data_IF_280667055743
#
_entry.id   IF_280667055743
#
_cell.length_a   1.000
_cell.length_b   1.000
_cell.length_c   1.000
_cell.angle_alpha   90.00
_cell.angle_beta   90.00
_cell.angle_gamma   90.00
#
_symmetry.space_group_name_H-M   'P 1'
#
loop_
_entity.id
_entity.type
_entity.pdbx_description
1 polymer ?
#
# COMPACT_ATOMS: atom_id res chain seq x y z
N UNK A 1 13.26 8.42 30.43
CA UNK A 1 13.19 8.86 29.40
C UNK A 1 12.85 10.13 29.05
N UNK A 2 13.22 10.71 28.10
CA UNK A 2 12.41 12.02 27.49
C UNK A 2 11.87 10.90 26.81
N UNK A 3 10.01 11.82 26.62
CA UNK A 3 9.28 11.02 24.97
C UNK A 3 9.50 12.30 24.38
N UNK A 4 9.45 11.80 23.16
CA UNK A 4 9.59 12.24 21.83
C UNK A 4 8.06 12.38 21.14
N UNK A 5 7.14 13.32 20.48
CA UNK A 5 6.29 13.58 20.09
C UNK A 5 5.85 14.23 19.02
N UNK A 6 5.14 13.98 17.98
CA UNK A 6 4.83 14.88 17.08
C UNK A 6 3.42 15.20 17.14
N UNK A 7 3.26 16.67 17.58
CA UNK A 7 1.60 17.04 17.63
C UNK A 7 1.58 18.04 16.36
N UNK A 8 -0.07 17.77 16.09
CA UNK A 8 -0.65 18.49 14.96
C UNK A 8 -2.07 19.13 15.64
N UNK A 9 -2.13 20.15 15.24
CA UNK A 9 -3.15 21.34 16.51
C UNK A 9 -4.20 21.50 15.06
N UNK A 10 -5.29 20.82 15.36
CA UNK A 10 -6.82 21.09 14.74
C UNK A 10 -7.81 22.22 15.51
N UNK A 11 -7.99 23.51 14.78
CA UNK A 11 -8.52 24.50 15.50
C UNK A 11 -10.20 24.40 14.78
N UNK A 12 -10.91 23.72 15.42
CA UNK A 12 -12.39 24.59 15.18
C UNK A 12 -12.96 25.42 14.75
N UNK A 13 -13.48 25.48 13.45
CA UNK A 13 -13.69 26.76 13.04
C UNK A 13 -15.29 26.96 13.39
N UNK A 14 -15.96 26.14 14.31
CA UNK A 14 -17.16 26.68 14.88
C UNK A 14 -17.00 27.07 16.82
N UNK A 15 -16.23 26.30 17.26
CA UNK A 15 -15.95 26.35 19.02
C UNK A 15 -14.60 27.15 18.73
N UNK A 16 -13.92 27.15 17.97
CA UNK A 16 -12.40 27.89 18.45
C UNK A 16 -12.07 26.90 19.10
N UNK A 17 -12.06 25.83 19.49
CA UNK A 17 -11.12 24.64 20.66
C UNK A 17 -10.25 24.52 19.23
N UNK A 18 -8.97 23.73 19.84
CA UNK A 18 -8.12 23.33 19.42
C UNK A 18 -7.93 21.53 20.04
N UNK A 19 -7.91 20.61 18.93
CA UNK A 19 -8.24 19.22 18.81
C UNK A 19 -6.90 18.90 18.62
N UNK A 20 -5.85 17.71 19.74
CA UNK A 20 -4.47 17.86 19.20
C UNK A 20 -4.81 16.61 18.54
N UNK A 21 -3.27 16.20 17.70
CA UNK A 21 -3.34 14.78 17.25
C UNK A 21 -2.30 14.94 17.48
N UNK A 22 -1.96 13.65 18.39
CA UNK A 22 -0.27 13.32 19.30
C UNK A 22 -0.05 11.95 18.52
N UNK A 23 1.32 11.84 18.06
CA UNK A 23 1.74 10.92 17.59
C UNK A 23 3.42 10.61 18.15
N UNK A 24 3.05 9.61 19.23
CA UNK A 24 4.37 8.84 19.77
C UNK A 24 5.73 8.90 18.85
N UNK A 25 6.80 9.29 19.08
CA UNK A 25 8.03 8.84 17.93
C UNK A 25 9.22 8.82 18.87
N UNK A 26 10.36 7.71 18.78
CA UNK A 26 11.25 6.73 19.01
C UNK A 26 12.20 7.92 19.50
N UNK A 27 12.94 8.98 18.60
CA UNK A 27 13.20 10.00 19.03
C UNK A 27 13.00 11.71 18.48
N UNK A 28 13.89 12.98 18.97
CA UNK A 28 13.47 14.02 18.09
C UNK A 28 13.79 14.02 16.55
N UNK A 29 14.66 13.08 16.22
CA UNK A 29 15.14 12.97 14.82
C UNK A 29 13.75 12.58 14.15
N UNK A 30 13.57 11.50 14.28
CA UNK A 30 12.11 11.08 13.79
C UNK A 30 10.99 11.99 13.50
N UNK A 31 10.47 12.61 15.01
CA UNK A 31 9.76 13.43 14.84
C UNK A 31 10.16 14.93 14.21
N UNK A 32 10.96 15.12 14.01
CA UNK A 32 11.62 16.10 13.19
C UNK A 32 11.46 16.01 11.74
N UNK A 33 11.99 14.90 11.28
CA UNK A 33 11.65 13.98 10.02
C UNK A 33 10.40 13.62 9.75
N UNK A 34 9.11 13.30 10.35
CA UNK A 34 7.75 13.23 10.43
C UNK A 34 7.25 14.89 9.63
N UNK A 35 7.84 15.62 10.92
CA UNK A 35 7.15 17.12 10.43
C UNK A 35 7.56 17.39 9.32
N UNK A 36 8.92 17.48 8.71
CA UNK A 36 10.06 17.93 7.49
C UNK A 36 9.10 17.00 6.34
N UNK A 37 8.41 16.12 6.22
CA UNK A 37 7.74 15.24 4.92
C UNK A 37 6.42 15.74 5.07
N UNK A 38 5.55 15.95 6.18
CA UNK A 38 4.48 16.81 6.00
C UNK A 38 4.95 17.94 5.49
N UNK A 39 5.56 18.63 5.86
CA UNK A 39 5.47 20.40 4.85
C UNK A 39 5.73 20.01 3.86
N UNK A 40 6.96 19.49 3.50
CA UNK A 40 7.35 18.80 1.75
C UNK A 40 6.23 18.49 1.20
N UNK A 41 4.94 17.81 2.04
CA UNK A 41 3.92 17.60 1.10
C UNK A 41 3.05 18.42 0.63
N UNK A 42 2.99 19.08 1.67
CA UNK A 42 1.86 20.04 1.88
C UNK A 42 2.54 21.81 0.79
N UNK A 43 3.74 21.80 0.50
CA UNK A 43 4.32 22.37 -0.08
C UNK A 43 4.58 22.57 -1.80
N UNK A 44 5.16 21.26 -1.69
CA UNK A 44 5.60 20.50 -2.88
C UNK A 44 4.64 19.45 -3.70
N UNK A 45 3.88 18.55 -2.71
CA UNK A 45 2.97 17.89 -3.30
C UNK A 45 3.94 16.39 -3.25
N UNK A 46 3.20 15.36 -3.78
CA UNK A 46 3.25 14.41 -3.47
C UNK A 46 4.70 13.61 -4.04
N UNK A 47 5.07 14.19 -4.90
CA UNK A 47 6.13 14.36 -6.03
C UNK A 47 7.49 14.44 -5.34
N UNK A 48 7.18 15.12 -4.14
CA UNK A 48 8.80 15.57 -2.91
C UNK A 48 8.71 14.53 -2.44
N UNK A 49 7.74 13.73 -1.78
CA UNK A 49 8.04 12.80 -0.62
C UNK A 49 8.85 11.68 -1.79
N UNK A 50 10.06 11.18 -0.20
CA UNK A 50 10.42 10.44 -0.64
C UNK A 50 10.07 8.92 -1.53
N UNK A 51 10.76 8.60 -2.09
CA UNK A 51 9.64 7.38 -3.63
C UNK A 51 9.81 6.10 -2.23
N UNK A 52 8.53 5.46 -2.63
CA UNK A 52 8.26 4.49 -1.66
C UNK A 52 9.54 3.44 -1.23
N UNK A 53 9.37 3.50 0.24
CA UNK A 53 10.34 2.17 0.89
C UNK A 53 10.95 1.62 0.00
N UNK A 54 12.16 1.15 -0.89
CA UNK A 54 12.19 0.23 -1.10
C UNK A 54 12.32 -0.75 -0.08
N UNK A 55 11.84 -2.44 -0.87
CA UNK A 55 11.37 -3.11 0.14
C UNK A 55 12.76 -3.84 1.02
N UNK A 56 14.17 -2.92 0.58
CA UNK A 56 15.46 -3.20 1.14
C UNK A 56 14.92 -2.96 2.95
N UNK A 57 14.29 -2.03 3.27
CA UNK A 57 14.24 -1.74 4.69
C UNK A 57 13.63 -2.21 5.88
N UNK A 58 12.55 -3.32 5.12
CA UNK A 58 11.03 -4.26 5.49
C UNK A 58 11.93 -4.89 6.80
N UNK A 59 11.38 -5.00 7.79
CA UNK A 59 11.10 -5.82 8.96
C UNK A 59 11.44 -7.05 8.92
N UNK A 60 12.84 -7.73 9.27
CA UNK A 60 13.18 -8.97 8.92
C UNK A 60 14.45 -9.10 8.36
N UNK A 61 14.69 -8.02 7.44
CA UNK A 61 15.85 -7.81 6.27
C UNK A 61 17.51 -7.91 6.90
N UNK A 62 18.05 -7.86 6.56
CA UNK A 62 19.54 -8.09 6.89
C UNK A 62 19.77 -6.78 7.19
N UNK A 63 19.40 -5.51 6.02
CA UNK A 63 19.54 -4.03 5.32
C UNK A 63 18.71 -3.22 6.55
N UNK A 64 17.41 -3.63 7.17
CA UNK A 64 16.84 -3.18 8.21
C UNK A 64 17.53 -2.99 9.61
N UNK A 65 17.98 -4.27 9.85
CA UNK A 65 18.89 -5.01 11.01
C UNK A 65 20.13 -3.91 11.10
N UNK A 66 21.19 -3.64 9.81
CA UNK A 66 21.97 -2.85 10.08
C UNK A 66 21.65 -1.73 10.34
N UNK A 67 20.60 -0.79 10.14
CA UNK A 67 19.85 0.62 10.27
C UNK A 67 19.55 0.66 11.42
N UNK A 68 19.17 -0.34 12.58
CA UNK A 68 19.10 -0.65 13.80
C UNK A 68 20.40 -0.49 14.55
N UNK A 69 21.06 -1.35 14.05
CA UNK A 69 22.44 -1.52 14.41
C UNK A 69 23.34 0.16 14.42
N UNK A 70 23.19 0.34 13.55
CA UNK A 70 23.69 2.03 13.27
C UNK A 70 23.15 3.14 14.26
N UNK A 71 21.40 3.30 14.52
CA UNK A 71 21.44 3.93 15.52
C UNK A 71 21.34 3.61 16.71
N UNK A 72 21.07 2.16 17.28
CA UNK A 72 21.80 2.23 18.70
C UNK A 72 22.74 2.58 18.88
N UNK A 73 24.06 2.16 17.44
CA UNK A 73 25.38 2.19 17.89
C UNK A 73 25.59 4.00 18.49
N UNK A 74 25.05 4.93 18.06
CA UNK A 74 24.42 6.59 18.15
C UNK A 74 24.24 6.92 19.13
N UNK A 75 23.08 6.36 19.66
CA UNK A 75 22.10 6.17 20.74
C UNK A 75 22.56 6.16 22.33
N UNK A 76 23.70 5.02 22.28
CA UNK A 76 24.32 4.15 23.40
C UNK A 76 25.92 4.58 23.47
N UNK A 77 26.33 4.48 24.49
CA UNK A 77 27.60 4.51 24.93
C UNK A 77 28.30 2.62 24.58
N UNK A 78 29.49 3.25 23.72
CA UNK A 78 30.33 2.02 23.33
C UNK A 78 30.16 0.91 24.28
N UNK A 79 30.45 0.87 25.66
CA UNK A 79 30.00 -0.45 26.70
C UNK A 79 28.78 -1.01 26.87
N UNK A 80 27.93 -0.34 26.74
CA UNK A 80 26.06 -0.67 26.43
C UNK A 80 25.68 -1.44 25.02
N UNK A 81 26.83 -0.49 24.03
CA UNK A 81 26.42 -1.25 22.33
C UNK A 81 27.00 -2.72 22.30
N UNK A 82 28.34 -3.16 23.10
CA UNK A 82 28.81 -3.95 23.15
C UNK A 82 28.38 -5.31 24.19
N UNK A 83 28.41 -4.92 25.66
CA UNK A 83 27.38 -5.81 26.08
C UNK A 83 26.04 -6.24 26.14
N UNK A 84 25.12 -4.92 25.16
CA UNK A 84 23.55 -4.98 25.20
C UNK A 84 23.85 -5.75 23.36
N UNK A 85 23.90 -4.56 22.71
CA UNK A 85 23.49 -4.98 21.27
C UNK A 85 24.48 -6.58 21.02
N UNK A 86 25.93 -6.29 20.98
CA UNK A 86 26.54 -7.35 19.94
C UNK A 86 26.02 -8.51 20.53
N UNK A 87 26.12 -8.80 22.40
CA UNK A 87 25.90 -9.78 23.16
C UNK A 87 24.58 -10.46 22.91
N UNK A 88 23.55 -9.43 22.76
CA UNK A 88 22.39 -10.21 22.72
C UNK A 88 22.40 -10.36 21.30
N UNK A 89 23.12 -9.70 20.06
CA UNK A 89 23.34 -10.35 19.10
C UNK A 89 23.69 -11.55 18.21
N UNK A 90 25.02 -12.24 19.19
CA UNK A 90 25.65 -13.09 18.78
C UNK A 90 24.82 -14.44 19.53
N UNK A 91 24.44 -14.44 20.56
CA UNK A 91 23.03 -15.34 21.03
C UNK A 91 21.79 -15.73 20.31
N UNK A 92 21.10 -14.75 20.09
CA UNK A 92 19.89 -14.81 19.30
C UNK A 92 20.70 -15.44 17.79
N UNK A 93 21.43 -15.30 17.41
CA UNK A 93 21.71 -15.65 15.92
C UNK A 93 20.96 -15.52 15.10
N UNK A 94 20.07 -14.38 14.86
CA UNK A 94 18.81 -13.94 13.88
C UNK A 94 19.24 -13.68 12.30
N UNK A 95 20.62 -13.31 12.38
CA UNK A 95 21.71 -13.15 10.74
C UNK A 95 21.21 -14.20 10.20
N UNK A 96 21.31 -15.44 10.64
CA UNK A 96 21.00 -16.83 10.05
C UNK A 96 19.21 -16.64 9.15
N UNK A 97 18.43 -16.38 10.05
CA UNK A 97 17.06 -16.37 10.04
C UNK A 97 16.75 -15.58 8.46
N UNK A 98 17.36 -14.24 8.92
CA UNK A 98 17.24 -13.41 7.74
C UNK A 98 17.79 -13.69 6.42
N UNK A 99 19.51 -14.04 6.52
CA UNK A 99 19.85 -14.80 5.05
C UNK A 99 19.57 -15.88 4.12
N UNK A 100 18.75 -16.76 5.40
CA UNK A 100 17.87 -17.57 4.96
C UNK A 100 16.47 -17.69 4.08
N UNK A 101 15.86 -16.14 4.91
CA UNK A 101 14.63 -15.76 4.15
C UNK A 101 14.82 -15.16 3.05
N UNK A 102 15.79 -14.34 2.90
CA UNK A 102 16.12 -13.99 1.20
C UNK A 102 16.72 -14.98 0.71
N UNK A 103 17.36 -15.88 0.63
CA UNK A 103 17.82 -17.07 0.04
C UNK A 103 16.50 -17.90 -0.56
N UNK A 104 15.58 -17.85 0.62
CA UNK A 104 14.16 -18.42 0.24
C UNK A 104 13.42 -17.65 -0.86
N UNK A 105 13.12 -16.06 -0.61
CA UNK A 105 12.54 -15.30 -1.16
C UNK A 105 13.01 -15.35 -2.47
N UNK A 106 14.37 -15.54 -2.88
CA UNK A 106 14.79 -15.48 -3.95
C UNK A 106 15.49 -16.55 -4.63
N UNK A 107 14.68 -18.00 -4.52
CA UNK A 107 14.59 -18.97 -5.21
C UNK A 107 13.82 -18.40 -6.50
N UNK A 108 14.23 -18.77 -7.58
CA UNK A 108 13.12 -19.25 -8.78
C UNK A 108 11.93 -19.93 -8.11
N UNK A 109 10.94 -19.21 -8.02
CA UNK A 109 9.45 -19.45 -7.61
C UNK A 109 9.52 -20.56 -8.75
N UNK A 110 8.95 -21.92 -8.32
CA UNK A 110 8.93 -22.77 -9.25
C UNK A 110 7.75 -22.54 -10.16
N UNK A 111 8.22 -22.69 -11.70
CA UNK A 111 7.40 -22.28 -12.69
C UNK A 111 5.91 -23.22 -12.88
N UNK A 112 4.96 -22.02 -13.25
CA UNK A 112 3.78 -22.81 -13.37
C UNK A 112 3.82 -24.17 -13.80
N UNK A 113 2.93 -25.31 -13.33
CA UNK A 113 3.15 -26.51 -13.94
C UNK A 113 2.35 -26.60 -15.72
N UNK A 114 2.98 -27.37 -16.34
CA UNK A 114 2.89 -27.60 -18.05
C UNK A 114 1.29 -27.40 -17.84
N UNK A 115 0.66 -27.76 -17.42
CA UNK A 115 -0.98 -27.87 -17.55
C UNK A 115 -1.32 -26.21 -17.35
N UNK A 116 -0.91 -25.45 -16.26
CA UNK A 116 -1.26 -24.30 -16.18
C UNK A 116 -0.53 -23.31 -17.21
N UNK A 117 0.70 -24.14 -17.75
CA UNK A 117 1.09 -22.82 -18.92
C UNK A 117 0.36 -23.26 -20.23
N UNK A 118 -0.39 -24.46 -20.54
CA UNK A 118 -1.49 -24.68 -21.53
C UNK A 118 -2.27 -24.14 -21.79
N UNK A 119 -3.01 -24.16 -20.45
CA UNK A 119 -4.30 -23.97 -20.49
C UNK A 119 -4.33 -22.02 -20.27
N UNK A 120 -2.98 -21.25 -19.94
CA UNK A 120 -3.00 -20.11 -20.27
C UNK A 120 -2.55 -19.15 -21.64
N UNK A 121 -2.56 -19.77 -22.64
CA UNK A 121 -2.16 -19.77 -23.83
C UNK A 121 -3.39 -18.99 -24.24
N UNK A 122 -3.18 -18.05 -25.36
CA UNK A 122 -4.96 -17.13 -25.39
C UNK A 122 -5.71 -18.31 -26.10
N UNK A 123 -6.77 -18.07 -26.35
CA UNK A 123 -7.82 -18.94 -26.99
C UNK A 123 -7.43 -18.76 -28.34
N UNK A 124 -7.21 -19.42 -29.10
CA UNK A 124 -7.63 -18.30 -31.23
C UNK A 124 -8.65 -17.92 -31.33
N UNK A 125 -8.55 -16.77 -31.72
CA UNK A 125 -9.34 -15.64 -31.80
C UNK A 125 -10.96 -16.78 -32.72
N UNK A 126 -10.79 -17.58 -33.77
CA UNK A 126 -12.10 -18.20 -34.49
C UNK A 126 -12.64 -19.27 -33.11
N UNK A 127 -12.14 -19.27 -31.85
CA UNK A 127 -12.78 -19.83 -30.81
C UNK A 127 -13.35 -18.46 -30.04
N UNK A 128 -13.18 -17.40 -29.87
CA UNK A 128 -13.94 -16.67 -29.52
C UNK A 128 -15.27 -16.21 -29.85
N UNK A 129 -16.11 -16.77 -28.16
CA UNK A 129 -17.42 -16.10 -28.41
C UNK A 129 -18.21 -14.95 -28.79
N UNK A 130 -18.65 -14.81 -29.88
CA UNK A 130 -19.22 -13.67 -30.42
C UNK A 130 -20.15 -12.85 -29.60
N UNK A 131 -20.22 -11.71 -28.97
CA UNK A 131 -20.92 -10.93 -27.80
C UNK A 131 -22.52 -11.32 -28.62
N UNK A 132 -23.21 -11.94 -27.30
CA UNK A 132 -24.58 -11.46 -27.89
C UNK A 132 -26.01 -10.05 -27.88
N UNK A 133 -26.37 -10.39 -28.76
CA UNK A 133 -27.03 -9.37 -28.98
C UNK A 133 -27.44 -7.86 -27.57
N UNK A 134 -28.04 -9.07 -27.06
CA UNK A 134 -27.96 -8.25 -25.61
C UNK A 134 -26.95 -7.69 -24.71
N UNK A 135 -25.72 -8.22 -24.94
CA UNK A 135 -24.25 -7.57 -24.40
C UNK A 135 -23.64 -7.16 -25.47
N UNK A 136 -24.29 -6.52 -26.93
CA UNK A 136 -23.79 -5.51 -28.00
C UNK A 136 -24.55 -3.77 -27.23
N UNK A 137 -26.23 -4.35 -26.77
CA UNK A 137 -27.28 -2.96 -26.60
C UNK A 137 -26.43 -2.72 -25.16
N UNK A 138 -26.09 -3.57 -24.17
CA UNK A 138 -25.79 -2.99 -22.65
C UNK A 138 -24.13 -2.35 -22.85
N UNK A 139 -23.28 -2.88 -24.08
CA UNK A 139 -22.37 -2.45 -23.93
C UNK A 139 -22.25 -0.98 -24.63
N UNK A 140 -23.22 -0.65 -25.59
CA UNK A 140 -23.30 0.68 -26.48
C UNK A 140 -24.11 1.30 -25.01
N UNK A 141 -25.13 1.19 -24.43
CA UNK A 141 -25.52 1.82 -23.61
C UNK A 141 -24.93 2.37 -22.18
N UNK A 142 -23.42 1.54 -21.57
CA UNK A 142 -22.55 2.28 -20.95
C UNK A 142 -21.45 2.90 -21.46
N UNK A 143 -21.29 2.53 -22.59
CA UNK A 143 -20.34 3.50 -23.78
C UNK A 143 -20.72 5.07 -23.51
N UNK A 144 -22.45 4.80 -23.75
CA UNK A 144 -22.69 6.29 -24.13
C UNK A 144 -22.75 6.96 -22.69
N UNK A 145 -22.74 6.41 -21.33
CA UNK A 145 -22.67 6.78 -20.03
C UNK A 145 -21.54 7.19 -19.76
N UNK A 146 -20.68 6.38 -20.19
CA UNK A 146 -18.89 6.78 -20.03
C UNK A 146 -18.72 8.13 -20.89
N UNK A 147 -19.35 8.26 -22.00
CA UNK A 147 -18.88 9.71 -23.06
C UNK A 147 -19.54 10.32 -22.43
N UNK A 148 -20.47 10.72 -21.42
CA UNK A 148 -21.17 11.90 -20.40
C UNK A 148 -20.82 11.63 -19.48
N UNK A 149 -19.47 11.06 -19.15
CA UNK A 149 -18.19 11.14 -18.26
C UNK A 149 -18.51 10.61 -16.98
N UNK A 150 -19.66 9.49 -16.85
CA UNK A 150 -20.13 8.93 -15.57
C UNK A 150 -18.65 7.91 -15.50
N UNK A 151 -18.51 7.26 -14.45
CA UNK A 151 -17.46 5.77 -14.07
C UNK A 151 -18.45 5.04 -14.08
N UNK A 152 -17.40 3.76 -14.13
CA UNK A 152 -18.60 2.64 -13.74
C UNK A 152 -19.15 2.21 -12.61
N UNK A 153 -18.94 2.79 -11.50
CA UNK A 153 -19.62 2.43 -10.19
C UNK A 153 -20.99 3.47 -10.50
N UNK A 154 -20.82 4.40 -10.60
CA UNK A 154 -21.86 5.25 -10.77
C UNK A 154 -22.92 5.25 -12.15
N UNK A 155 -22.62 4.34 -13.24
CA UNK A 155 -23.35 4.34 -13.74
C UNK A 155 -24.81 2.72 -13.15
N UNK A 156 -23.55 1.77 -12.22
CA UNK A 156 -24.36 1.14 -12.13
C UNK A 156 -24.91 1.14 -10.76
N UNK A 157 -25.04 1.94 -9.83
CA UNK A 157 -25.78 2.69 -9.08
C UNK A 157 -26.93 2.97 -9.77
N UNK A 158 -26.80 4.12 -10.73
CA UNK A 158 -27.92 4.18 -11.31
C UNK A 158 -28.97 3.12 -11.98
N UNK A 159 -28.43 2.38 -12.41
CA UNK A 159 -29.14 1.34 -13.14
C UNK A 159 -29.81 0.03 -12.17
N UNK A 160 -28.88 0.42 -11.22
CA UNK A 160 -29.35 -1.07 -10.13
C UNK A 160 -30.71 0.04 -9.42
N UNK A 161 -30.58 1.08 -8.94
CA UNK A 161 -31.63 1.73 -8.05
C UNK A 161 -32.79 2.32 -8.73
N UNK A 162 -33.01 2.14 -10.23
CA UNK A 162 -34.00 2.30 -10.91
C UNK A 162 -35.04 0.89 -10.78
N UNK A 163 -36.05 0.64 -10.10
CA UNK A 163 -37.08 -0.14 -10.03
C UNK A 163 -37.51 -0.57 -11.59
N UNK A 164 -37.00 -1.82 -11.71
CA UNK A 164 -36.93 -2.28 -13.39
C UNK A 164 -38.57 -1.80 -14.10
N UNK A 165 -38.68 -1.34 -15.11
CA UNK A 165 -39.77 -0.97 -15.69
C UNK A 165 -40.25 -2.53 -16.73
N UNK A 166 -41.11 -3.24 -15.74
CA UNK A 166 -41.74 -4.17 -16.18
C UNK A 166 -42.06 -3.84 -17.77
N UNK A 167 -42.02 -4.91 -18.69
CA UNK A 167 -42.20 -4.88 -19.66
C UNK A 167 -43.62 -5.03 -19.83
N UNK A 168 -44.43 -3.91 -20.46
CA UNK A 168 -45.64 -3.79 -20.85
C UNK A 168 -45.93 -4.47 -22.23
N UNK A 169 -46.92 -5.81 -21.94
CA UNK A 169 -47.01 -7.15 -22.87
C UNK A 169 -48.37 -6.31 -23.50
N UNK A 170 -48.16 -5.45 -24.32
CA UNK A 170 -49.30 -5.40 -25.26
C UNK A 170 -50.05 -6.50 -26.14
N UNK A 171 -51.14 -6.80 -25.27
CA UNK A 171 -52.06 -7.72 -25.96
C UNK A 171 -52.90 -7.32 -26.90
N UNK A 172 -52.85 -7.50 -27.97
CA UNK A 172 -53.68 -7.66 -29.30
C UNK A 172 -53.29 -8.45 -30.90
#
# INVERSE_FOLDING_TARGET
MPEYKLMIGLRDSASGDVLWSVVPSSSLSLAVSEWEAIRMYMEVGSFALPSDETEEFEEGSVPFFHLCRRSYRVDHSFLRYVGGFLVIQFFSGWTLPCYISGWVNNRPKAAFPKEVLEWSKPLNVEQHAVPSEALLEESAEIRKAFAKGQNLLDYFKVKFSEPAKEPTVDAS
#
